data_IF_527671203868
#
_entry.id   IF_527671203868
#
_cell.length_a   1.000
_cell.length_b   1.000
_cell.length_c   1.000
_cell.angle_alpha   90.00
_cell.angle_beta   90.00
_cell.angle_gamma   90.00
#
_symmetry.space_group_name_H-M   'P 1'
#
loop_
_entity.id
_entity.type
_entity.pdbx_description
1 polymer ?
#
# COMPACT_ATOMS: atom_id res chain seq x y z
N UNK A 1 -12.56 -8.89 -3.86
CA UNK A 1 -11.14 -8.38 -3.89
C UNK A 1 -11.08 -6.98 -4.20
N UNK A 2 -10.37 -6.08 -3.52
CA UNK A 2 -9.79 -4.55 -3.48
C UNK A 2 -8.70 -4.80 -4.68
N UNK A 3 -7.83 -4.23 -5.42
CA UNK A 3 -7.11 -3.90 -5.69
C UNK A 3 -6.84 -2.59 -6.36
N UNK A 4 -5.89 -1.92 -6.01
CA UNK A 4 -5.73 -0.69 -5.88
C UNK A 4 -4.11 -0.39 -7.13
N UNK A 5 -4.17 -0.27 -7.91
CA UNK A 5 -3.12 0.58 -8.57
C UNK A 5 -2.73 1.76 -8.68
N UNK A 6 -1.35 2.62 -8.03
CA UNK A 6 -0.62 3.85 -7.53
C UNK A 6 0.40 3.74 -8.10
N UNK A 7 0.77 5.07 -8.52
CA UNK A 7 1.82 5.80 -9.22
C UNK A 7 2.86 6.31 -8.00
N UNK A 8 3.71 6.37 -7.31
CA UNK A 8 4.12 6.67 -6.39
C UNK A 8 5.69 7.50 -6.67
N UNK A 9 5.99 8.40 -6.69
CA UNK A 9 6.89 9.62 -7.24
C UNK A 9 8.00 9.31 -5.77
N UNK A 10 9.04 8.54 -5.91
CA UNK A 10 9.92 8.31 -4.83
C UNK A 10 11.56 8.93 -5.04
N UNK A 11 11.14 9.74 -6.05
CA UNK A 11 12.29 11.03 -6.48
C UNK A 11 11.87 11.86 -6.91
N UNK A 12 12.27 13.44 -7.00
CA UNK A 12 11.43 14.69 -7.70
C UNK A 12 11.58 14.84 -9.01
N UNK A 13 12.80 13.74 -9.47
CA UNK A 13 13.80 13.87 -10.96
C UNK A 13 13.36 11.95 -12.06
N UNK A 14 12.68 11.02 -11.08
CA UNK A 14 12.23 9.96 -11.35
C UNK A 14 11.05 9.46 -11.98
N UNK A 15 10.89 8.23 -12.90
CA UNK A 15 9.53 8.14 -13.21
C UNK A 15 8.96 7.55 -11.99
N UNK A 16 7.45 7.83 -11.63
CA UNK A 16 7.16 6.89 -10.85
C UNK A 16 6.90 6.00 -10.86
N UNK A 17 7.02 4.69 -9.96
CA UNK A 17 6.47 4.05 -9.56
C UNK A 17 5.66 3.07 -9.53
N UNK A 18 5.05 2.04 -10.30
CA UNK A 18 3.75 1.67 -10.41
C UNK A 18 3.59 0.70 -9.36
N UNK A 19 2.49 1.26 -7.82
CA UNK A 19 2.57 -0.21 -6.40
C UNK A 19 1.51 -0.77 -7.12
N UNK A 20 0.86 -2.17 -7.10
CA UNK A 20 -0.03 -2.92 -6.60
C UNK A 20 -0.64 -3.00 -5.12
N UNK A 21 -1.73 -2.21 -4.56
CA UNK A 21 -2.26 -2.52 -3.44
C UNK A 21 -3.59 -3.36 -3.40
N UNK A 22 -2.49 -4.86 -2.86
CA UNK A 22 -3.86 -5.58 -2.93
C UNK A 22 -4.81 -6.50 -1.55
N UNK A 23 -5.58 -6.26 -1.97
CA UNK A 23 -6.47 -6.95 -0.24
C UNK A 23 -6.08 -8.41 0.26
N UNK A 24 -5.85 -8.90 1.20
CA UNK A 24 -5.66 -10.25 1.81
C UNK A 24 -6.95 -10.34 2.18
N UNK A 25 -6.79 -11.56 2.58
CA UNK A 25 -7.43 -12.46 3.12
C UNK A 25 -8.98 -11.97 4.38
N UNK A 26 -8.35 -11.18 4.88
CA UNK A 26 -9.22 -9.63 5.56
C UNK A 26 -9.46 -8.57 5.31
N UNK A 27 -9.55 -7.54 6.01
CA UNK A 27 -10.30 -6.86 5.03
C UNK A 27 -9.04 -5.28 5.90
N UNK A 28 -8.26 -5.93 6.50
CA UNK A 28 -7.09 -5.14 7.11
C UNK A 28 -5.95 -5.26 7.02
N UNK A 29 -5.74 -6.16 5.81
CA UNK A 29 -4.57 -6.79 5.62
C UNK A 29 -4.22 -6.67 3.88
N UNK A 30 -3.22 -5.71 3.57
CA UNK A 30 -3.11 -5.43 2.40
C UNK A 30 -1.53 -5.64 2.01
N UNK A 31 -1.14 -6.48 0.77
CA UNK A 31 -0.20 -6.47 -0.37
C UNK A 31 0.14 -5.41 -1.07
N UNK A 32 1.20 -5.44 -0.26
CA UNK A 32 1.95 -4.18 -1.81
C UNK A 32 3.10 -4.72 -2.72
N UNK A 33 2.76 -4.69 -4.46
CA UNK A 33 3.76 -5.41 -4.93
C UNK A 33 4.26 -4.14 -6.20
N UNK A 34 5.30 -4.51 -6.49
CA UNK A 34 5.50 -3.17 -7.48
C UNK A 34 5.94 -4.79 -8.49
N UNK A 35 4.93 -4.40 -9.77
CA UNK A 35 5.26 -5.45 -10.97
C UNK A 35 4.40 -6.61 -10.41
N UNK A 36 5.07 -7.73 -10.38
CA UNK A 36 4.77 -8.90 -10.19
C UNK A 36 5.27 -9.39 -8.44
N UNK A 37 6.34 -8.70 -8.44
CA UNK A 37 6.76 -8.67 -7.08
C UNK A 37 6.25 -7.78 -5.83
N UNK A 38 6.34 -9.04 -4.81
CA UNK A 38 5.54 -9.03 -3.21
C UNK A 38 7.04 -7.64 -3.05
N UNK A 39 6.82 -6.68 -2.30
CA UNK A 39 7.65 -6.26 -1.80
C UNK A 39 7.31 -6.00 -0.36
N UNK A 40 5.90 -5.81 0.21
CA UNK A 40 6.24 -6.09 2.02
C UNK A 40 4.29 -5.90 2.18
N UNK A 41 3.96 -6.00 3.22
CA UNK A 41 2.83 -6.63 3.99
C UNK A 41 2.14 -5.92 4.50
N UNK A 42 1.08 -4.85 4.84
CA UNK A 42 0.76 -3.75 5.95
C UNK A 42 -0.78 -4.28 6.15
N UNK A 43 -0.60 -3.73 7.82
CA UNK A 43 -2.17 -4.52 7.98
C UNK A 43 -2.61 -2.58 9.22
N UNK A 44 -4.17 -2.77 8.94
CA UNK A 44 -4.12 -1.86 9.63
C UNK A 44 -4.27 -1.96 11.00
N UNK A 45 -3.70 -1.32 11.73
CA UNK A 45 -3.96 -0.63 13.45
C UNK A 45 -4.47 0.03 13.94
N UNK A 46 -4.95 0.36 15.18
CA UNK A 46 -5.53 1.39 16.09
C UNK A 46 -5.64 3.21 15.28
N UNK A 47 -3.87 2.45 15.26
CA UNK A 47 -3.38 3.74 15.11
C UNK A 47 -2.96 4.59 13.81
N UNK A 48 -3.19 3.49 12.99
CA UNK A 48 -2.63 3.59 11.45
C UNK A 48 -2.50 2.32 10.77
N UNK A 49 -1.11 2.25 9.75
CA UNK A 49 -1.02 1.58 8.83
C UNK A 49 0.38 1.20 9.68
N UNK A 50 0.71 -0.37 9.47
CA UNK A 50 1.87 -0.95 10.11
C UNK A 50 2.49 -2.03 8.74
N UNK A 51 3.79 -2.47 8.52
CA UNK A 51 4.32 -3.11 8.19
C UNK A 51 4.28 -4.57 9.08
N UNK A 52 4.27 -5.66 8.32
CA UNK A 52 3.83 -7.05 8.89
C UNK A 52 5.03 -7.78 8.37
N UNK A 53 5.36 -7.32 7.08
CA UNK A 53 6.04 -8.46 6.53
C UNK A 53 6.60 -8.20 5.17
N UNK A 54 7.93 -8.22 4.49
CA UNK A 54 8.41 -7.78 3.46
C UNK A 54 10.08 -7.26 3.78
N UNK A 55 10.49 -6.62 2.79
CA UNK A 55 11.74 -5.51 2.84
C UNK A 55 10.81 -4.43 3.41
N UNK A 56 12.06 -3.72 4.65
CA UNK A 56 11.53 -2.64 5.26
C UNK A 56 10.97 -1.04 4.19
N UNK A 57 9.98 -0.63 4.79
CA UNK A 57 9.96 0.39 3.89
C UNK A 57 9.99 1.28 5.11
N UNK A 58 9.80 2.80 4.79
CA UNK A 58 9.51 3.95 5.35
C UNK A 58 8.59 4.30 5.62
N UNK A 59 8.19 4.72 7.19
CA UNK A 59 6.50 4.90 7.76
C UNK A 59 6.22 6.23 7.05
N UNK A 60 7.01 7.18 6.36
CA UNK A 60 6.02 7.79 5.53
C UNK A 60 5.25 6.81 3.60
N UNK A 61 6.12 6.03 3.40
CA UNK A 61 5.66 5.39 2.83
C UNK A 61 4.39 4.38 2.66
N UNK A 62 4.23 3.79 4.31
CA UNK A 62 3.25 3.22 4.69
C UNK A 62 2.29 3.99 5.07
N UNK A 63 2.47 5.29 5.91
CA UNK A 63 1.16 6.10 5.76
C UNK A 63 0.84 6.50 4.55
N UNK A 64 1.39 6.58 3.04
CA UNK A 64 0.67 7.04 1.72
C UNK A 64 0.19 6.01 1.66
N UNK A 65 0.57 4.98 1.55
CA UNK A 65 -0.35 3.43 1.01
C UNK A 65 -1.69 3.38 1.50
N UNK A 66 -1.27 3.67 2.94
CA UNK A 66 -2.40 3.60 4.18
C UNK A 66 -3.63 4.67 3.58
N UNK A 67 -3.28 5.88 3.29
CA UNK A 67 -4.42 6.81 3.03
C UNK A 67 -5.14 6.70 1.55
N UNK A 68 -4.03 5.97 0.53
CA UNK A 68 -4.66 5.43 -0.71
C UNK A 68 -6.12 4.70 -0.50
N UNK A 69 -5.01 3.54 0.37
CA UNK A 69 -6.23 2.70 0.54
C UNK A 69 -7.78 3.06 1.38
N UNK A 70 -7.19 3.67 2.41
CA UNK A 70 -8.51 4.54 2.93
C UNK A 70 -9.70 5.45 2.00
N UNK A 71 -8.86 6.07 0.91
CA UNK A 71 -9.91 6.80 -0.57
C UNK A 71 -10.54 6.28 -1.13
N UNK A 72 -9.63 5.21 -1.35
CA UNK A 72 -10.34 4.13 -2.53
C UNK A 72 -11.43 3.56 -2.29
N UNK A 73 -11.13 2.90 -0.69
CA UNK A 73 -12.17 2.21 0.10
C UNK A 73 -13.70 2.58 0.53
N UNK A 74 -13.02 3.99 0.79
CA UNK A 74 -14.74 4.95 1.07
C UNK A 74 -15.64 5.56 -0.04
N UNK A 75 -14.91 5.58 -1.13
CA UNK A 75 -15.44 5.77 -2.73
C UNK A 75 -15.87 4.62 -3.12
N UNK A 76 -16.14 3.82 -2.52
CA UNK A 76 -16.52 2.18 -2.95
C UNK A 76 -17.76 1.41 -1.90
N UNK A 77 -17.84 2.17 -0.78
CA UNK A 77 -19.15 1.54 0.24
C UNK A 77 -20.01 3.19 0.30
#
# INVERSE_FOLDING_TARGET
MVKIDYLYDIFENQLPLLFTLMQGDTKELFYICVGDQLVGTINKVTDGWQQIGGSKMSDEFINKMGEVIEHEYLATN
#
